data_IF_693059364378
#
_entry.id   IF_693059364378
#
_cell.length_a   1.000
_cell.length_b   1.000
_cell.length_c   1.000
_cell.angle_alpha   90.00
_cell.angle_beta   90.00
_cell.angle_gamma   90.00
#
_symmetry.space_group_name_H-M   'P 1'
#
loop_
_entity.id
_entity.type
_entity.pdbx_description
1 polymer ?
#
# COMPACT_ATOMS: atom_id res chain seq x y z
N UNK A 1 -25.10 25.21 -31.65
CA UNK A 1 -24.83 24.16 -32.43
C UNK A 1 -24.80 22.81 -31.62
N UNK A 2 -25.61 21.97 -31.61
CA UNK A 2 -25.49 20.71 -30.70
C UNK A 2 -24.98 19.86 -31.39
N UNK A 3 -24.26 19.46 -30.46
CA UNK A 3 -23.03 17.89 -30.11
C UNK A 3 -23.87 16.73 -29.85
N UNK A 4 -24.18 15.85 -30.79
CA UNK A 4 -24.72 14.28 -30.41
C UNK A 4 -23.65 13.36 -30.40
N UNK A 5 -23.45 12.84 -29.05
CA UNK A 5 -22.58 12.27 -28.42
C UNK A 5 -23.45 10.57 -28.74
N UNK A 6 -22.79 9.84 -29.66
CA UNK A 6 -23.43 7.86 -30.11
C UNK A 6 -23.16 7.54 -28.53
N UNK A 7 -24.51 7.08 -27.83
CA UNK A 7 -24.54 6.38 -27.09
C UNK A 7 -24.08 4.82 -27.37
N UNK A 8 -22.65 4.51 -26.73
CA UNK A 8 -22.57 2.86 -27.04
C UNK A 8 -23.34 1.92 -26.26
N UNK A 9 -24.37 1.82 -26.79
CA UNK A 9 -24.79 0.26 -25.93
C UNK A 9 -23.89 -0.85 -26.22
N UNK A 10 -23.33 -0.68 -24.76
CA UNK A 10 -22.41 -1.93 -24.03
C UNK A 10 -23.74 -2.75 -24.16
N UNK A 11 -23.43 -3.89 -25.05
CA UNK A 11 -25.08 -4.96 -24.51
C UNK A 11 -23.97 -5.81 -23.33
N UNK A 12 -24.89 -5.77 -22.38
CA UNK A 12 -24.13 -6.77 -21.81
C UNK A 12 -24.94 -8.25 -21.79
N UNK A 13 -23.64 -9.22 -22.60
CA UNK A 13 -24.18 -10.46 -22.72
C UNK A 13 -22.80 -10.71 -23.13
N UNK A 14 -21.74 -11.34 -22.54
CA UNK A 14 -20.75 -11.67 -22.90
C UNK A 14 -19.40 -11.62 -21.28
N UNK A 15 -20.19 -12.30 -20.47
CA UNK A 15 -19.31 -12.82 -19.24
C UNK A 15 -18.03 -13.74 -19.62
N UNK A 16 -16.75 -13.91 -19.68
CA UNK A 16 -16.12 -14.56 -19.99
C UNK A 16 -15.74 -15.70 -18.52
N UNK A 17 -16.51 -17.50 -19.05
CA UNK A 17 -16.94 -17.74 -17.86
C UNK A 17 -15.54 -18.67 -17.54
N UNK A 18 -15.56 -18.74 -15.83
CA UNK A 18 -14.31 -18.55 -15.09
C UNK A 18 -14.07 -20.27 -15.55
N UNK A 19 -12.46 -20.18 -16.43
CA UNK A 19 -11.50 -20.90 -16.75
C UNK A 19 -11.86 -22.04 -15.35
N UNK A 20 -12.00 -23.58 -15.34
CA UNK A 20 -11.41 -24.61 -14.67
C UNK A 20 -9.56 -24.21 -14.16
N UNK A 21 -9.14 -23.94 -13.16
CA UNK A 21 -7.52 -24.37 -13.23
C UNK A 21 -7.39 -25.65 -13.10
N UNK A 22 -6.68 -26.31 -14.02
CA UNK A 22 -6.04 -27.72 -14.32
C UNK A 22 -5.60 -27.75 -12.59
N UNK A 23 -5.98 -28.68 -11.66
CA UNK A 23 -5.37 -29.26 -10.92
C UNK A 23 -4.02 -30.15 -10.84
N UNK A 24 -3.27 -28.98 -11.30
CA UNK A 24 -1.66 -29.49 -10.88
C UNK A 24 -1.29 -30.01 -9.97
N UNK A 25 -0.46 -31.51 -9.48
CA UNK A 25 -0.35 -32.05 -8.34
C UNK A 25 0.57 -31.15 -8.09
N UNK A 26 0.67 -30.93 -6.44
CA UNK A 26 1.70 -29.61 -5.99
C UNK A 26 2.63 -31.15 -6.07
N UNK A 27 3.81 -30.88 -7.06
CA UNK A 27 5.38 -31.16 -6.74
C UNK A 27 5.63 -30.87 -5.83
N UNK A 28 5.72 -31.54 -4.20
CA UNK A 28 6.75 -30.79 -3.71
C UNK A 28 8.32 -30.69 -4.02
N UNK A 29 8.39 -29.50 -4.57
CA UNK A 29 9.77 -29.17 -4.40
C UNK A 29 11.11 -29.64 -3.41
N UNK A 30 11.76 -31.09 -3.35
CA UNK A 30 12.02 -31.37 -2.06
C UNK A 30 12.60 -29.83 -1.58
N UNK A 31 12.59 -29.38 -0.96
CA UNK A 31 13.13 -28.83 0.50
C UNK A 31 15.12 -29.20 0.50
N UNK A 32 15.09 -28.16 -0.55
CA UNK A 32 16.91 -28.09 -0.67
C UNK A 32 17.36 -28.00 0.76
N UNK A 33 17.44 -28.89 1.30
CA UNK A 33 18.13 -28.61 2.67
C UNK A 33 19.40 -28.02 2.56
N UNK A 34 19.61 -26.84 2.79
CA UNK A 34 20.95 -26.42 2.39
C UNK A 34 22.19 -27.00 3.87
N UNK A 35 22.67 -28.04 3.25
CA UNK A 35 23.58 -28.81 4.10
C UNK A 35 24.58 -27.29 4.32
N UNK A 36 24.66 -26.58 5.35
CA UNK A 36 25.88 -25.25 5.38
C UNK A 36 27.17 -26.62 5.77
N UNK A 37 27.89 -26.61 4.73
CA UNK A 37 28.99 -26.98 5.31
C UNK A 37 29.95 -26.30 5.54
N UNK A 38 29.98 -26.26 7.05
CA UNK A 38 30.68 -25.55 7.61
C UNK A 38 31.93 -26.06 7.22
N UNK A 39 33.05 -25.73 6.54
CA UNK A 39 34.09 -25.29 5.97
C UNK A 39 34.96 -24.27 6.70
N UNK A 40 35.53 -24.48 7.87
CA UNK A 40 36.59 -23.66 8.40
C UNK A 40 37.37 -23.19 7.66
N UNK A 41 37.32 -21.80 7.01
CA UNK A 41 37.57 -20.91 6.26
C UNK A 41 37.71 -19.99 6.94
N UNK A 42 38.50 -19.84 8.20
CA UNK A 42 38.87 -18.35 9.12
C UNK A 42 37.96 -16.97 8.26
N UNK A 43 37.15 -17.01 8.16
CA UNK A 43 36.50 -15.65 7.83
C UNK A 43 36.48 -15.12 8.95
N UNK A 44 37.98 -14.32 8.92
CA UNK A 44 37.95 -13.28 10.25
C UNK A 44 36.50 -12.26 10.43
N UNK A 45 36.57 -11.93 12.05
CA UNK A 45 35.51 -11.40 12.78
C UNK A 45 35.34 -10.10 12.23
N UNK A 46 36.43 -9.57 11.91
CA UNK A 46 36.48 -8.04 10.74
C UNK A 46 35.75 -8.11 9.79
N UNK A 47 35.85 -9.21 9.05
CA UNK A 47 35.52 -9.62 7.44
C UNK A 47 33.94 -9.99 7.83
N UNK A 48 33.15 -10.85 9.07
CA UNK A 48 31.95 -10.66 9.25
C UNK A 48 31.15 -9.72 9.56
N UNK A 49 32.11 -8.89 10.51
CA UNK A 49 31.45 -7.31 10.91
C UNK A 49 31.72 -6.40 9.57
N UNK A 50 33.02 -6.64 9.19
CA UNK A 50 32.31 -5.40 7.59
C UNK A 50 31.19 -5.73 7.03
N UNK A 51 30.80 -6.98 6.37
CA UNK A 51 29.61 -8.00 5.67
C UNK A 51 28.20 -7.23 6.17
N UNK A 52 27.96 -7.64 7.88
CA UNK A 52 27.10 -6.82 8.40
C UNK A 52 27.09 -5.25 8.34
N UNK A 53 27.81 -4.68 8.42
CA UNK A 53 28.02 -3.14 8.54
C UNK A 53 27.70 -2.52 7.23
N UNK A 54 27.91 -3.16 6.11
CA UNK A 54 27.40 -3.15 5.00
C UNK A 54 25.92 -3.45 4.18
N UNK A 55 25.28 -4.17 5.19
CA UNK A 55 23.67 -5.31 4.71
C UNK A 55 23.00 -4.33 5.50
N UNK A 56 23.35 -3.62 7.12
CA UNK A 56 22.50 -2.83 7.63
C UNK A 56 22.65 -1.92 6.63
N UNK A 57 23.58 -0.80 6.48
CA UNK A 57 23.15 0.27 5.75
C UNK A 57 22.97 0.36 4.45
N UNK A 58 22.77 -0.85 3.97
CA UNK A 58 21.74 -1.20 2.37
C UNK A 58 20.53 -1.42 3.31
N UNK A 59 20.01 -2.09 4.14
CA UNK A 59 18.75 -1.99 4.65
C UNK A 59 17.76 -0.89 5.16
N UNK A 60 18.89 -0.11 5.91
CA UNK A 60 18.45 1.71 6.17
C UNK A 60 18.19 2.42 5.31
N UNK A 61 18.98 2.67 4.62
CA UNK A 61 18.67 3.36 3.13
C UNK A 61 17.67 2.74 2.54
N UNK A 62 17.68 1.54 2.05
CA UNK A 62 16.26 0.90 1.49
C UNK A 62 15.13 1.23 2.40
N UNK A 63 15.05 1.19 3.63
CA UNK A 63 13.99 1.64 5.22
C UNK A 63 13.56 3.51 4.71
N UNK A 64 14.49 3.94 4.60
CA UNK A 64 14.21 5.47 4.69
C UNK A 64 13.70 5.66 3.14
N UNK A 65 14.29 5.14 2.02
CA UNK A 65 13.57 5.08 0.69
C UNK A 65 12.22 5.07 0.68
N UNK A 66 11.52 3.59 1.29
CA UNK A 66 9.88 3.32 1.55
C UNK A 66 9.43 4.29 2.13
N UNK A 67 9.96 4.05 3.33
CA UNK A 67 8.94 5.81 4.13
C UNK A 67 8.87 7.36 3.18
N UNK A 68 9.84 7.65 2.70
CA UNK A 68 9.77 8.66 1.65
C UNK A 68 8.69 8.34 0.70
N UNK A 69 8.81 7.41 0.17
CA UNK A 69 8.01 6.62 -1.21
C UNK A 69 6.65 6.87 -0.59
N UNK A 70 6.17 6.58 0.75
CA UNK A 70 5.27 6.01 1.40
C UNK A 70 4.70 7.39 1.21
N UNK A 71 5.32 8.14 2.38
CA UNK A 71 4.67 9.65 2.78
C UNK A 71 4.14 10.15 1.35
N UNK A 72 4.95 10.66 0.36
CA UNK A 72 4.57 10.90 -0.68
C UNK A 72 3.60 9.99 -1.52
N UNK A 73 3.10 8.87 -1.15
CA UNK A 73 2.47 7.73 -1.57
C UNK A 73 0.73 8.20 -1.39
N UNK A 74 1.05 9.37 0.44
CA UNK A 74 -0.16 9.19 1.14
C UNK A 74 -0.44 11.07 0.63
N UNK A 75 0.54 11.79 0.91
CA UNK A 75 0.14 13.28 -0.24
C UNK A 75 -0.69 13.04 -1.32
N UNK A 76 -0.02 12.39 -2.24
CA UNK A 76 -0.97 12.07 -3.64
C UNK A 76 -2.79 11.69 -3.32
N UNK A 77 -2.25 10.74 -2.81
CA UNK A 77 -3.99 9.94 -2.33
C UNK A 77 -4.75 10.87 -2.06
N UNK A 78 -4.51 11.86 -0.80
CA UNK A 78 -4.95 13.03 -0.34
C UNK A 78 -5.50 13.71 -1.17
N UNK A 79 -4.44 14.69 -1.98
CA UNK A 79 -4.21 15.72 -3.50
C UNK A 79 -5.54 14.66 -3.98
N UNK A 80 -5.90 13.55 -4.68
CA UNK A 80 -6.80 12.91 -5.45
C UNK A 80 -8.21 12.98 -4.78
N UNK A 81 -7.84 12.48 -3.74
CA UNK A 81 -9.10 12.93 -2.86
C UNK A 81 -9.97 14.43 -2.61
N UNK A 82 -8.91 15.28 -2.86
CA UNK A 82 -9.26 16.80 -2.78
C UNK A 82 -10.43 17.40 -4.36
N UNK A 83 -9.31 16.20 -5.41
CA UNK A 83 -9.94 16.55 -6.06
C UNK A 83 -11.16 16.22 -6.70
N UNK A 84 -11.83 14.79 -6.17
CA UNK A 84 -12.93 13.84 -6.23
C UNK A 84 -13.60 14.70 -5.53
N UNK A 85 -13.36 15.19 -4.10
CA UNK A 85 -14.78 15.90 -3.83
C UNK A 85 -14.93 17.71 -4.29
N UNK A 86 -13.71 18.02 -5.24
CA UNK A 86 -13.65 19.06 -5.18
C UNK A 86 -13.80 20.63 -4.77
N UNK A 87 -12.93 20.06 -3.28
CA UNK A 87 -12.90 20.93 -2.00
C UNK A 87 -11.21 21.18 -2.04
N UNK A 88 -10.59 22.18 -1.22
CA UNK A 88 -9.67 22.51 -0.87
C UNK A 88 -8.78 21.61 0.43
N UNK A 89 -7.56 21.44 0.78
CA UNK A 89 -7.49 20.86 1.47
C UNK A 89 -8.02 21.00 3.08
N UNK A 90 -8.02 22.32 3.75
CA UNK A 90 -8.45 22.64 4.85
C UNK A 90 -10.44 22.52 4.83
N UNK A 91 -10.85 22.45 3.90
CA UNK A 91 -11.90 22.71 3.71
C UNK A 91 -12.56 20.86 3.97
N UNK A 92 -11.76 20.15 3.24
CA UNK A 92 -11.79 18.47 3.44
C UNK A 92 -11.24 18.32 4.89
N UNK A 93 -10.27 18.53 5.09
CA UNK A 93 -9.58 18.41 6.60
C UNK A 93 -10.83 18.70 7.47
N UNK A 94 -11.41 20.15 7.10
CA UNK A 94 -12.63 20.21 8.36
C UNK A 94 -14.30 19.16 8.23
N UNK A 95 -14.32 19.02 6.76
CA UNK A 95 -15.63 17.98 7.08
C UNK A 95 -15.42 16.61 7.25
N UNK A 96 -14.03 15.87 7.22
CA UNK A 96 -13.38 14.75 7.50
C UNK A 96 -13.66 14.89 9.12
N UNK A 97 -13.11 15.75 9.92
CA UNK A 97 -13.69 15.74 11.25
C UNK A 97 -14.54 15.54 12.11
N UNK A 98 -15.54 16.87 10.95
CA UNK A 98 -17.12 16.46 11.85
C UNK A 98 -17.81 15.14 10.92
N UNK A 99 -17.47 14.53 10.17
CA UNK A 99 -18.33 13.42 9.41
C UNK A 99 -17.86 12.00 10.27
N UNK A 100 -19.28 11.40 10.65
CA UNK A 100 -19.47 10.18 11.44
C UNK A 100 -18.64 9.04 10.63
N UNK A 101 -18.00 8.15 11.44
CA UNK A 101 -17.17 7.20 11.05
C UNK A 101 -18.14 6.15 9.88
N UNK A 102 -19.16 6.10 9.93
CA UNK A 102 -19.63 5.22 9.17
C UNK A 102 -19.91 6.44 7.08
N UNK A 103 -20.25 7.31 7.38
CA UNK A 103 -19.65 8.35 6.32
C UNK A 103 -18.19 8.28 5.47
N UNK A 104 -17.45 8.60 6.57
CA UNK A 104 -16.24 8.51 5.78
C UNK A 104 -16.17 7.33 5.23
N UNK A 105 -16.45 6.19 5.81
CA UNK A 105 -16.28 4.29 5.14
C UNK A 105 -16.88 4.62 3.97
N UNK A 106 -18.45 5.36 3.77
CA UNK A 106 -19.14 5.15 2.27
C UNK A 106 -18.52 6.15 1.60
N UNK A 107 -17.64 7.11 1.86
CA UNK A 107 -17.22 7.93 1.29
C UNK A 107 -15.78 7.53 0.45
N UNK A 108 -15.13 6.88 0.94
CA UNK A 108 -13.29 6.14 1.13
C UNK A 108 -14.17 5.00 0.02
N UNK A 109 -15.07 4.23 0.31
CA UNK A 109 -15.81 2.78 -0.41
C UNK A 109 -15.96 3.65 -1.72
N UNK A 110 -16.80 4.71 -1.95
CA UNK A 110 -17.51 5.28 -3.81
C UNK A 110 -15.68 5.88 -4.67
N UNK A 111 -15.12 6.65 -3.30
CA UNK A 111 -13.61 7.17 -3.61
C UNK A 111 -12.75 5.92 -4.44
N UNK A 112 -12.56 5.28 -4.03
CA UNK A 112 -11.96 3.55 -4.10
C UNK A 112 -12.75 2.62 -5.48
N UNK A 113 -13.98 2.99 -5.33
CA UNK A 113 -14.23 2.02 -6.38
C UNK A 113 -14.39 3.14 -7.78
N UNK A 114 -14.36 4.06 -7.93
CA UNK A 114 -13.70 5.03 -9.08
C UNK A 114 -12.52 5.22 -9.37
N UNK A 115 -11.88 5.60 -8.05
CA UNK A 115 -10.41 5.38 -8.75
C UNK A 115 -9.55 4.48 -8.46
N UNK A 116 -9.77 3.34 -8.11
CA UNK A 116 -9.24 2.02 -8.35
C UNK A 116 -9.51 1.22 -9.29
N UNK A 117 -10.12 1.98 -10.16
CA UNK A 117 -10.06 1.51 -11.71
C UNK A 117 -8.94 1.69 -12.68
N UNK A 118 -8.13 2.49 -11.88
CA UNK A 118 -6.96 3.24 -12.51
C UNK A 118 -5.61 2.14 -12.09
N UNK A 119 -6.09 1.97 -10.96
CA UNK A 119 -5.20 1.48 -9.90
C UNK A 119 -5.16 -0.17 -9.53
N UNK A 120 -4.32 -1.11 -8.95
CA UNK A 120 -4.20 -2.59 -8.18
C UNK A 120 -4.86 -2.09 -7.09
N UNK A 121 -6.22 -2.17 -6.43
CA UNK A 121 -7.21 -1.83 -5.67
C UNK A 121 -6.19 -2.02 -4.15
N UNK A 122 -6.05 -0.76 -4.31
CA UNK A 122 -6.07 -0.55 -1.94
C UNK A 122 -7.07 -1.07 -1.87
N UNK A 123 -7.24 -1.79 -0.56
CA UNK A 123 -8.50 -2.02 0.22
C UNK A 123 -8.71 -0.91 0.63
N UNK A 124 -10.33 -0.92 0.92
CA UNK A 124 -10.96 0.54 1.24
C UNK A 124 -10.52 0.76 2.54
N UNK A 125 -9.83 -0.23 3.12
CA UNK A 125 -9.53 -0.20 4.82
C UNK A 125 -7.95 0.67 4.68
N UNK A 126 -7.62 0.25 3.72
CA UNK A 126 -5.54 0.41 3.84
C UNK A 126 -5.51 2.05 3.46
N UNK A 127 -6.87 2.77 2.54
CA UNK A 127 -7.13 3.85 2.06
C UNK A 127 -7.72 4.65 3.24
N UNK A 128 -8.52 4.65 3.78
CA UNK A 128 -9.00 5.14 5.17
C UNK A 128 -8.28 5.36 6.36
N UNK A 129 -6.89 4.38 6.31
CA UNK A 129 -6.35 4.55 7.31
C UNK A 129 -5.28 5.53 6.85
N UNK A 130 -4.65 5.71 5.70
CA UNK A 130 -3.49 6.34 5.08
C UNK A 130 -4.05 7.75 5.28
N UNK A 131 -5.32 7.95 4.91
CA UNK A 131 -6.33 9.35 5.32
C UNK A 131 -6.15 9.74 6.41
N UNK A 132 -6.86 9.03 7.39
CA UNK A 132 -6.76 9.25 9.12
C UNK A 132 -5.06 10.02 9.59
N UNK A 133 -3.97 9.04 8.74
CA UNK A 133 -3.02 9.12 9.59
C UNK A 133 -2.40 10.62 8.32
N UNK A 134 -2.59 10.62 7.63
CA UNK A 134 -2.49 12.38 7.08
C UNK A 134 -2.65 13.58 7.85
N UNK A 135 -4.29 13.61 8.11
CA UNK A 135 -4.82 14.50 8.42
C UNK A 135 -4.29 14.25 10.30
N UNK A 136 -4.06 13.65 10.98
CA UNK A 136 -3.32 13.46 12.07
C UNK A 136 -2.23 14.20 12.59
N UNK A 137 -1.19 15.03 11.33
CA UNK A 137 -0.18 15.53 11.73
C UNK A 137 -0.05 16.99 11.79
N UNK A 138 -0.80 17.28 12.66
CA UNK A 138 -0.39 18.35 13.85
C UNK A 138 0.12 18.38 14.79
N UNK A 139 -0.07 16.72 15.51
CA UNK A 139 0.86 16.33 16.59
C UNK A 139 1.33 14.99 16.95
N UNK A 140 2.27 14.63 16.64
CA UNK A 140 3.07 13.29 16.99
C UNK A 140 3.10 12.55 16.06
N UNK A 141 4.92 12.43 15.11
CA UNK A 141 5.10 11.49 14.18
C UNK A 141 5.20 10.00 14.71
N UNK A 142 4.47 9.32 15.64
CA UNK A 142 4.56 7.86 16.14
C UNK A 142 3.35 7.22 15.94
N UNK A 143 2.20 7.53 15.49
CA UNK A 143 1.12 6.78 15.66
C UNK A 143 0.85 5.92 13.95
N UNK A 144 2.12 5.55 13.57
CA UNK A 144 2.16 5.01 11.91
C UNK A 144 0.93 4.24 11.80
N UNK A 145 0.41 3.95 11.22
CA UNK A 145 -0.57 2.63 10.93
C UNK A 145 -0.03 1.02 10.68
N UNK A 146 -0.53 0.48 11.47
CA UNK A 146 -0.27 -1.01 11.96
C UNK A 146 -0.04 -1.29 10.15
N UNK A 147 -0.70 -1.56 9.71
CA UNK A 147 -0.17 -1.67 7.75
C UNK A 147 0.96 -1.69 7.26
N UNK A 148 0.99 0.18 7.91
CA UNK A 148 2.60 1.15 7.32
C UNK A 148 3.32 0.47 8.08
N UNK A 149 3.50 0.26 9.76
CA UNK A 149 4.66 -0.57 10.49
C UNK A 149 5.09 -1.65 9.55
N UNK A 150 4.15 -2.97 9.54
CA UNK A 150 4.39 -3.73 8.68
C UNK A 150 4.83 -3.91 7.57
N UNK A 151 4.75 -3.10 6.43
CA UNK A 151 5.20 -2.23 5.54
C UNK A 151 6.63 -2.33 5.50
N UNK A 152 6.70 -1.19 6.23
CA UNK A 152 8.82 -0.81 6.59
C UNK A 152 9.38 -1.87 7.43
N UNK A 153 8.50 -2.99 7.79
CA UNK A 153 9.57 -3.96 8.15
C UNK A 153 9.69 -3.56 9.72
N UNK A 154 9.09 -2.66 10.27
CA UNK A 154 8.53 -1.95 11.50
C UNK A 154 7.85 -3.46 12.15
N UNK A 155 8.23 -4.08 13.76
CA UNK A 155 7.69 -4.52 14.50
C UNK A 155 6.31 -3.98 15.18
N UNK A 156 5.37 -4.22 15.68
CA UNK A 156 4.22 -3.53 16.07
C UNK A 156 4.19 -3.72 17.31
N UNK A 157 4.86 -2.63 18.25
CA UNK A 157 5.08 -2.43 19.34
C UNK A 157 3.81 -2.60 20.11
N UNK A 158 3.64 -3.85 21.06
CA UNK A 158 2.39 -3.76 21.61
C UNK A 158 1.98 -3.25 23.27
#
# INVERSE_FOLDING_TARGET
MAMRIPLFQFSSNNLPRPRKLPNHPFTSRPNKIHNISCTKKNLGDTALALDLAISVEKINTHLEQKEKAMKKSMELLFSELCQYLSLKEEEVNMKWRKMKEEEKWVLVKEFVNEWGVNFHPLSVRSVKEMVDEYLQDDKSSSVMFPGFKRMLGLSEDT
#
